data_IF_698636898878
#
_entry.id   IF_698636898878
#
_cell.length_a   1.000
_cell.length_b   1.000
_cell.length_c   1.000
_cell.angle_alpha   90.00
_cell.angle_beta   90.00
_cell.angle_gamma   90.00
#
_symmetry.space_group_name_H-M   'P 1'
#
loop_
_entity.id
_entity.type
_entity.pdbx_description
1 polymer ?
#
# COMPACT_ATOMS: atom_id res chain seq x y z
N UNK A 1 6.45 -29.21 12.34
CA UNK A 1 6.92 -28.23 11.94
C UNK A 1 6.14 -27.19 11.58
N UNK A 2 5.44 -26.20 12.11
CA UNK A 2 4.47 -25.38 11.91
C UNK A 2 4.86 -24.37 11.01
N UNK A 3 4.55 -24.03 9.68
CA UNK A 3 4.65 -23.48 8.41
C UNK A 3 4.63 -21.82 8.76
N UNK A 4 4.79 -20.71 8.68
CA UNK A 4 5.15 -19.68 8.67
C UNK A 4 5.55 -18.72 7.26
N UNK A 5 4.27 -18.08 7.46
CA UNK A 5 4.92 -17.35 5.71
C UNK A 5 4.49 -15.68 6.06
N UNK A 6 5.84 -15.01 5.05
CA UNK A 6 5.13 -13.95 5.29
C UNK A 6 4.77 -12.98 3.63
N UNK A 7 3.74 -12.34 3.88
CA UNK A 7 3.25 -11.61 2.92
C UNK A 7 3.92 -9.85 2.77
N UNK A 8 4.43 -9.83 1.59
CA UNK A 8 4.64 -8.38 1.59
C UNK A 8 4.14 -7.56 0.38
N UNK A 9 3.56 -6.43 0.79
CA UNK A 9 2.90 -5.45 -0.25
C UNK A 9 3.60 -3.90 -0.33
N UNK A 10 4.04 -3.94 -1.39
CA UNK A 10 4.45 -2.27 -1.78
C UNK A 10 3.44 -0.89 -1.56
N UNK A 11 3.77 -0.11 -0.46
CA UNK A 11 3.03 0.62 -0.65
C UNK A 11 2.71 1.58 -1.68
N UNK A 12 1.77 1.98 -2.59
CA UNK A 12 1.25 2.27 -3.41
C UNK A 12 2.01 2.29 -4.48
N UNK A 13 2.59 1.33 -5.01
CA UNK A 13 3.70 1.11 -5.76
C UNK A 13 4.09 1.70 -6.94
N UNK A 14 2.97 1.88 -7.99
CA UNK A 14 3.15 2.66 -9.05
C UNK A 14 3.63 3.85 -8.84
N UNK A 15 2.57 4.66 -7.50
CA UNK A 15 3.18 6.05 -7.02
C UNK A 15 4.13 6.27 -6.78
N UNK A 16 4.77 5.73 -5.75
CA UNK A 16 5.91 5.68 -4.84
C UNK A 16 7.00 5.69 -6.19
N UNK A 17 7.13 5.06 -6.74
CA UNK A 17 8.05 4.72 -7.93
C UNK A 17 8.05 6.26 -8.48
N UNK A 18 6.77 6.76 -9.05
CA UNK A 18 6.47 7.89 -9.79
C UNK A 18 7.42 9.13 -8.82
N UNK A 19 7.38 9.37 -7.31
CA UNK A 19 7.80 10.24 -6.68
C UNK A 19 9.22 10.16 -6.54
N UNK A 20 9.72 9.20 -6.30
CA UNK A 20 11.19 8.66 -5.96
C UNK A 20 12.07 9.12 -7.49
N UNK A 21 11.53 8.66 -8.90
CA UNK A 21 12.01 9.39 -10.08
C UNK A 21 12.25 10.70 -10.12
N UNK A 22 11.53 11.36 -9.27
CA UNK A 22 11.48 12.96 -9.19
C UNK A 22 12.05 13.31 -8.22
N UNK A 23 12.82 12.81 -7.61
CA UNK A 23 13.18 12.87 -6.20
C UNK A 23 12.21 13.36 -4.83
N UNK A 24 10.71 12.78 -5.21
CA UNK A 24 9.92 13.61 -4.46
C UNK A 24 9.89 12.17 -3.15
N UNK A 25 9.23 12.26 -1.80
CA UNK A 25 8.80 11.85 -0.88
C UNK A 25 7.60 11.09 -1.23
N UNK A 26 7.36 9.71 -1.26
CA UNK A 26 5.77 8.79 -1.37
C UNK A 26 5.32 9.56 -0.67
N UNK A 27 5.29 9.67 0.87
CA UNK A 27 4.39 9.71 1.90
C UNK A 27 4.21 11.15 2.30
N UNK A 28 4.44 12.27 1.25
CA UNK A 28 4.66 13.68 1.77
C UNK A 28 3.67 13.74 0.53
N UNK A 29 4.32 13.70 -0.65
CA UNK A 29 3.81 14.23 -1.88
C UNK A 29 2.22 13.38 -2.04
N UNK A 30 1.59 14.46 -2.92
CA UNK A 30 -0.13 14.08 -3.86
C UNK A 30 0.41 13.71 -5.17
N UNK A 31 0.64 12.37 -5.43
CA UNK A 31 0.31 12.38 -6.95
C UNK A 31 -0.59 10.72 -7.09
N UNK A 32 -0.89 10.91 -8.41
CA UNK A 32 -1.66 10.15 -9.38
C UNK A 32 -1.19 9.46 -10.45
N UNK A 33 -0.76 8.44 -10.71
CA UNK A 33 -0.77 7.23 -11.54
C UNK A 33 -1.49 7.59 -12.68
N UNK A 34 -2.02 8.24 -13.67
CA UNK A 34 -3.62 8.13 -14.65
C UNK A 34 -2.77 8.69 -16.76
N UNK A 35 -3.26 7.92 -17.12
CA UNK A 35 -3.01 8.62 -18.24
C UNK A 35 -4.14 9.35 -19.00
N UNK A 36 -3.84 10.93 -18.64
CA UNK A 36 -4.88 12.35 -18.70
C UNK A 36 -4.99 12.40 -20.00
N UNK A 37 -3.96 11.67 -20.92
CA UNK A 37 -4.18 12.14 -22.66
C UNK A 37 -4.93 11.31 -23.09
N UNK A 38 -5.52 10.24 -22.54
CA UNK A 38 -6.71 9.89 -22.89
C UNK A 38 -8.29 10.06 -22.89
N UNK A 39 -8.75 10.00 -21.56
CA UNK A 39 -9.81 10.99 -21.28
C UNK A 39 -10.10 10.73 -19.56
N UNK A 40 -10.64 12.16 -19.15
CA UNK A 40 -10.45 12.01 -17.28
C UNK A 40 -11.65 10.99 -16.91
N UNK A 41 -11.88 9.71 -17.66
CA UNK A 41 -12.77 8.70 -16.88
C UNK A 41 -11.65 7.47 -17.38
N UNK A 42 -10.38 7.88 -16.95
CA UNK A 42 -9.08 7.11 -16.84
C UNK A 42 -8.88 6.80 -15.57
N UNK A 43 -8.85 4.92 -15.07
CA UNK A 43 -9.10 4.96 -13.82
C UNK A 43 -7.41 4.97 -13.86
N UNK A 44 -7.04 5.60 -12.61
CA UNK A 44 -6.19 5.79 -11.60
C UNK A 44 -5.22 4.48 -11.23
N UNK A 45 -4.23 4.29 -11.30
CA UNK A 45 -3.61 3.14 -11.67
C UNK A 45 -3.11 2.86 -9.69
N UNK A 46 -2.65 3.74 -9.15
CA UNK A 46 -2.50 4.13 -8.44
C UNK A 46 -2.61 5.49 -8.02
N UNK A 47 -2.46 5.85 -6.56
CA UNK A 47 -2.68 7.01 -5.28
C UNK A 47 -1.96 6.85 -4.47
N UNK A 48 -0.72 8.45 -4.34
CA UNK A 48 0.10 7.87 -3.14
C UNK A 48 -0.42 7.96 -1.59
N UNK A 49 -0.04 7.67 -0.81
CA UNK A 49 -0.44 7.67 1.03
C UNK A 49 -1.13 9.00 1.09
N UNK A 50 -0.37 9.77 0.96
CA UNK A 50 -0.59 11.39 1.02
C UNK A 50 -2.33 11.99 0.35
N UNK A 51 -2.70 11.33 -0.74
CA UNK A 51 -3.49 11.69 -1.15
C UNK A 51 -4.52 11.14 -0.95
N UNK A 52 -4.53 9.75 -0.46
CA UNK A 52 -5.24 8.86 0.03
C UNK A 52 -5.91 9.35 1.10
N UNK A 53 -5.33 10.57 2.21
CA UNK A 53 -5.18 10.37 3.08
C UNK A 53 -6.40 11.68 3.86
N UNK A 54 -6.73 12.05 2.84
CA UNK A 54 -7.72 13.02 1.79
C UNK A 54 -9.27 12.25 1.36
N UNK A 55 -9.20 11.20 1.40
CA UNK A 55 -10.15 10.36 1.46
C UNK A 55 -10.51 9.82 -0.27
N UNK A 56 -9.58 10.01 -1.12
CA UNK A 56 -9.00 9.65 -2.31
C UNK A 56 -8.69 8.15 -2.64
N UNK A 57 -10.00 7.43 -3.27
CA UNK A 57 -9.59 6.28 -3.29
C UNK A 57 -8.46 5.91 -4.25
N UNK A 58 -7.68 4.43 -3.87
CA UNK A 58 -6.76 4.23 -4.59
C UNK A 58 -6.63 3.59 -5.85
N UNK A 59 -7.58 3.76 -6.24
CA UNK A 59 -8.41 2.83 -8.06
C UNK A 59 -9.28 3.97 -8.14
N UNK A 60 -9.69 5.20 -7.74
CA UNK A 60 -10.49 6.10 -8.43
C UNK A 60 -10.52 6.67 -9.58
N UNK A 61 -11.19 6.90 -10.61
CA UNK A 61 -11.03 7.77 -12.06
C UNK A 61 -10.62 9.22 -11.62
N UNK A 62 -9.98 9.71 -12.71
CA UNK A 62 -8.92 10.69 -12.95
C UNK A 62 -10.29 11.95 -12.30
N UNK A 63 -11.08 11.85 -12.76
CA UNK A 63 -12.55 12.87 -12.81
C UNK A 63 -12.99 13.15 -11.60
N UNK A 64 -12.90 11.77 -10.74
CA UNK A 64 -13.77 11.68 -9.03
C UNK A 64 -12.30 11.99 -8.26
N UNK A 65 -10.96 11.92 -8.32
CA UNK A 65 -10.05 12.23 -7.83
C UNK A 65 -10.14 14.19 -8.46
N UNK A 66 -10.42 14.63 -9.10
CA UNK A 66 -10.24 15.66 -9.50
C UNK A 66 -11.60 16.75 -8.58
N UNK A 67 -12.67 16.10 -8.81
CA UNK A 67 -13.74 16.03 -8.57
C UNK A 67 -13.46 16.52 -6.70
N UNK A 68 -13.14 15.48 -5.98
CA UNK A 68 -12.63 15.53 -4.68
C UNK A 68 -11.73 16.42 -4.18
N UNK A 69 -10.81 17.05 -5.14
CA UNK A 69 -9.56 17.80 -4.90
C UNK A 69 -10.82 19.34 -4.62
N UNK A 70 -11.69 19.24 -5.75
CA UNK A 70 -12.24 20.64 -5.87
C UNK A 70 -12.99 20.86 -4.32
N UNK A 71 -13.95 19.94 -3.91
CA UNK A 71 -14.72 19.62 -2.45
C UNK A 71 -13.71 19.91 -1.02
N UNK A 72 -12.19 19.66 -1.33
CA UNK A 72 -11.39 19.49 -0.20
C UNK A 72 -11.12 21.30 -0.41
N UNK A 73 -10.64 21.78 -1.60
CA UNK A 73 -10.64 23.18 -1.87
C UNK A 73 -11.32 24.06 -1.44
N UNK A 74 -12.82 23.68 -1.58
CA UNK A 74 -13.65 24.34 -1.18
C UNK A 74 -13.68 24.55 0.84
N UNK A 75 -13.68 23.47 0.79
CA UNK A 75 -13.47 23.42 2.58
C UNK A 75 -12.19 24.17 3.37
N UNK A 76 -10.85 23.93 2.59
CA UNK A 76 -9.85 24.51 2.31
C UNK A 76 -10.33 26.17 2.78
N UNK A 77 -10.89 26.71 1.51
CA UNK A 77 -11.06 28.14 1.15
C UNK A 77 -12.13 28.73 2.36
N UNK A 78 -12.91 28.05 2.87
CA UNK A 78 -13.99 28.29 4.03
C UNK A 78 -13.23 28.49 5.50
N UNK A 79 -12.73 27.66 5.55
CA UNK A 79 -11.31 27.34 6.90
C UNK A 79 -10.43 28.25 6.95
N UNK A 80 -9.55 28.83 5.42
CA UNK A 80 -8.45 29.91 5.40
C UNK A 80 -9.01 31.21 5.87
N UNK A 81 -7.93 32.03 6.62
CA UNK A 81 -8.17 33.32 6.91
C UNK A 81 -8.30 34.00 5.44
N UNK A 82 -9.18 35.08 6.04
CA UNK A 82 -9.94 35.59 4.93
C UNK A 82 -10.97 35.20 3.55
N UNK A 83 -10.93 33.89 4.22
CA UNK A 83 -11.70 32.66 3.17
C UNK A 83 -10.70 32.77 1.51
N UNK A 84 -9.27 33.31 1.67
CA UNK A 84 -8.79 32.95 -0.06
C UNK A 84 -7.91 32.00 0.49
N UNK A 85 -7.93 31.68 -0.68
CA UNK A 85 -6.16 30.33 -0.85
C UNK A 85 -5.33 31.30 -1.95
N UNK A 86 -4.21 31.31 -1.00
CA UNK A 86 -3.21 32.16 -2.00
C UNK A 86 -2.25 30.91 -2.14
N UNK A 87 -2.30 30.42 -3.61
CA UNK A 87 -1.15 29.65 -3.70
C UNK A 87 -1.74 27.62 -3.66
N UNK A 88 -1.24 26.97 -4.48
CA UNK A 88 -1.18 25.80 -4.14
C UNK A 88 0.02 24.71 -3.53
N UNK A 89 -0.20 23.91 -3.07
CA UNK A 89 0.78 22.98 -2.77
C UNK A 89 0.79 21.17 -2.97
N UNK A 90 1.50 20.49 -3.65
CA UNK A 90 1.43 18.76 -3.91
C UNK A 90 2.07 17.96 -2.31
N UNK A 91 2.26 19.15 -1.19
CA UNK A 91 3.35 18.35 -0.41
C UNK A 91 2.18 18.58 1.04
N UNK A 92 2.05 17.53 1.52
CA UNK A 92 1.03 16.86 2.36
C UNK A 92 1.80 17.81 4.28
N UNK A 93 2.37 18.23 4.27
CA UNK A 93 3.47 18.75 5.23
C UNK A 93 2.89 20.23 5.33
N UNK A 94 3.41 20.51 3.91
CA UNK A 94 3.06 22.02 3.65
C UNK A 94 1.57 22.47 3.66
N UNK A 95 0.76 21.57 3.06
CA UNK A 95 -0.73 21.74 3.43
C UNK A 95 -1.35 21.56 5.00
N UNK A 96 -0.83 20.77 5.66
CA UNK A 96 -0.99 20.94 7.04
C UNK A 96 -0.87 22.00 7.93
N UNK A 97 0.85 22.78 7.56
CA UNK A 97 0.69 23.96 8.30
C UNK A 97 0.50 25.46 7.35
N UNK A 98 0.11 25.17 6.23
CA UNK A 98 -0.28 26.40 5.14
C UNK A 98 -2.01 26.05 5.14
N UNK A 99 -2.90 26.50 6.04
CA UNK A 99 -4.32 26.44 5.86
C UNK A 99 -4.63 27.45 4.18
N UNK A 100 -3.99 28.23 4.29
CA UNK A 100 -4.16 29.08 2.56
C UNK A 100 -3.98 28.42 1.82
N UNK A 101 -3.41 27.31 1.53
CA UNK A 101 -2.66 26.96 0.37
C UNK A 101 -3.90 25.99 -0.40
N UNK A 102 -4.31 25.61 -1.42
CA UNK A 102 -5.25 25.08 -2.11
C UNK A 102 -4.21 23.22 -2.76
N UNK A 103 -4.67 22.19 -2.37
CA UNK A 103 -4.75 20.92 -2.30
C UNK A 103 -3.90 20.95 -3.81
N UNK A 104 -3.01 20.48 -4.12
CA UNK A 104 -2.79 20.22 -5.74
C UNK A 104 -2.16 18.85 -5.90
N UNK A 105 -2.21 17.90 -6.95
CA UNK A 105 -1.45 16.98 -7.17
C UNK A 105 -0.76 16.76 -8.68
N UNK A 106 0.11 15.98 -8.59
CA UNK A 106 0.90 15.51 -9.99
C UNK A 106 0.08 14.52 -10.43
N UNK A 107 -0.10 14.40 -11.76
CA UNK A 107 -0.93 13.35 -12.65
C UNK A 107 0.37 12.82 -13.18
N UNK A 108 0.81 11.59 -13.04
CA UNK A 108 2.16 10.97 -13.54
C UNK A 108 1.67 9.91 -14.70
N UNK A 109 2.06 9.76 -15.89
CA UNK A 109 1.59 8.89 -16.91
C UNK A 109 2.15 7.17 -16.25
N UNK A 110 1.41 6.19 -17.00
CA UNK A 110 1.73 4.92 -16.49
C UNK A 110 3.17 4.95 -17.33
N UNK A 111 4.02 4.00 -16.66
CA UNK A 111 5.51 3.62 -17.27
C UNK A 111 5.87 2.28 -16.84
N UNK A 112 4.66 1.35 -17.53
CA UNK A 112 4.45 -0.08 -16.94
C UNK A 112 5.84 -1.01 -16.84
N UNK A 113 6.89 -1.01 -18.41
CA UNK A 113 7.80 -1.54 -18.41
C UNK A 113 9.32 -1.11 -17.15
N UNK A 114 8.87 0.17 -16.64
CA UNK A 114 9.35 1.33 -15.60
C UNK A 114 9.14 0.26 -14.06
N UNK A 115 8.12 0.25 -13.85
CA UNK A 115 7.72 -0.41 -12.96
C UNK A 115 8.03 -1.95 -12.49
N UNK A 116 8.44 -2.68 -13.99
CA UNK A 116 8.65 -4.15 -14.02
C UNK A 116 10.06 -3.96 -13.59
N UNK A 117 10.62 -3.22 -13.74
CA UNK A 117 12.30 -3.02 -13.94
C UNK A 117 12.67 -2.59 -12.02
N UNK A 118 11.93 -1.91 -11.65
CA UNK A 118 11.62 -1.21 -9.89
C UNK A 118 11.04 -2.62 -9.31
N UNK A 119 10.04 -3.46 -9.72
CA UNK A 119 9.57 -4.79 -8.99
C UNK A 119 11.34 -5.83 -8.90
N UNK A 120 11.54 -5.95 -10.30
CA UNK A 120 12.86 -6.87 -10.24
C UNK A 120 13.99 -6.65 -9.41
N UNK A 121 14.35 -5.30 -9.27
CA UNK A 121 15.26 -4.60 -7.83
C UNK A 121 14.87 -5.30 -6.79
N UNK A 122 13.42 -4.94 -6.58
CA UNK A 122 13.11 -5.35 -5.18
C UNK A 122 12.94 -7.06 -4.95
N UNK A 123 13.01 -7.62 -6.06
CA UNK A 123 12.46 -9.52 -5.88
C UNK A 123 14.35 -9.38 -5.65
N UNK A 124 15.40 -9.02 -6.22
CA UNK A 124 16.64 -9.18 -5.87
C UNK A 124 17.01 -8.69 -4.31
N UNK A 125 16.18 -7.77 -3.51
CA UNK A 125 16.83 -8.07 -2.65
C UNK A 125 16.02 -9.09 -1.89
N UNK A 126 14.67 -9.59 -2.10
CA UNK A 126 14.14 -10.66 -1.54
C UNK A 126 14.50 -11.63 -1.64
N UNK A 127 15.51 -11.97 -3.06
CA UNK A 127 16.79 -13.20 -3.08
C UNK A 127 17.78 -13.26 -2.09
N UNK A 128 18.29 -12.16 -1.53
CA UNK A 128 19.23 -12.29 -0.33
C UNK A 128 18.89 -13.15 0.84
N UNK A 129 17.40 -13.19 1.07
CA UNK A 129 17.22 -13.56 2.56
C UNK A 129 16.29 -14.78 2.20
N UNK A 130 15.72 -15.26 0.70
CA UNK A 130 15.10 -16.08 1.36
C UNK A 130 15.39 -16.85 -0.34
N UNK A 131 15.54 -18.03 -0.71
CA UNK A 131 15.63 -19.06 -1.97
C UNK A 131 14.16 -18.19 -2.66
N UNK A 132 14.83 -18.48 -4.10
CA UNK A 132 13.60 -18.30 -5.22
C UNK A 132 12.46 -19.04 -5.20
N UNK A 133 12.72 -20.59 -4.29
CA UNK A 133 11.87 -21.55 -4.96
C UNK A 133 10.84 -21.33 -3.53
N UNK A 134 11.19 -20.74 -2.29
CA UNK A 134 10.51 -20.54 -1.30
C UNK A 134 9.53 -19.07 -1.50
N UNK A 135 9.83 -18.27 -3.21
CA UNK A 135 9.02 -16.77 -3.21
C UNK A 135 8.23 -17.30 -4.42
N UNK A 136 6.89 -16.94 -3.50
CA UNK A 136 5.37 -17.09 -4.91
C UNK A 136 5.56 -15.30 -5.13
N UNK A 137 5.73 -14.68 -6.35
CA UNK A 137 5.57 -13.26 -6.61
C UNK A 137 3.67 -13.97 -7.31
N UNK A 138 3.27 -13.13 -6.63
CA UNK A 138 1.68 -12.98 -6.36
C UNK A 138 1.36 -11.80 -7.43
N UNK A 139 1.93 -10.10 -7.52
CA UNK A 139 1.88 -9.37 -8.58
C UNK A 139 3.28 -8.77 -8.39
N UNK A 140 2.89 -7.43 -9.12
CA UNK A 140 4.07 -6.35 -9.43
C UNK A 140 4.63 -6.30 -8.02
N UNK A 141 4.17 -5.88 -7.20
CA UNK A 141 3.99 -5.22 -5.78
C UNK A 141 3.49 -6.34 -5.08
N UNK A 142 3.39 -7.15 -4.92
CA UNK A 142 2.92 -8.33 -3.73
C UNK A 142 3.88 -9.40 -4.50
N UNK A 143 4.45 -10.08 -2.96
CA UNK A 143 5.19 -11.14 -2.84
C UNK A 143 4.54 -12.34 -1.62
N UNK A 144 4.68 -13.49 -1.82
CA UNK A 144 4.51 -14.68 -0.39
C UNK A 144 6.47 -15.39 -0.30
N UNK A 145 6.42 -15.18 0.68
CA UNK A 145 7.88 -16.15 1.03
C UNK A 145 7.42 -17.35 2.46
N UNK A 146 7.71 -18.18 2.06
CA UNK A 146 8.06 -19.49 3.00
C UNK A 146 8.96 -19.07 3.85
N UNK A 147 9.35 -19.16 5.09
CA UNK A 147 10.20 -18.39 5.80
C UNK A 147 10.22 -19.61 6.82
N UNK A 148 9.76 -20.26 7.04
CA UNK A 148 9.59 -21.71 7.91
C UNK A 148 11.04 -22.22 8.18
N UNK A 149 12.10 -22.28 7.58
CA UNK A 149 13.25 -22.94 7.53
C UNK A 149 14.81 -21.90 7.77
N UNK A 150 13.95 -20.28 7.81
CA UNK A 150 15.00 -19.53 7.52
C UNK A 150 15.39 -19.04 9.30
N UNK A 151 14.22 -19.46 10.29
CA UNK A 151 14.51 -18.78 11.21
C UNK A 151 15.88 -18.65 11.77
N UNK A 152 16.37 -20.64 12.11
CA UNK A 152 17.20 -21.11 12.40
C UNK A 152 18.59 -20.29 11.96
N UNK A 153 18.81 -20.45 10.76
CA UNK A 153 19.44 -19.31 10.01
C UNK A 153 19.70 -18.05 10.21
N UNK A 154 19.03 -16.98 10.74
CA UNK A 154 19.15 -15.95 10.57
C UNK A 154 19.20 -15.41 12.49
N UNK A 155 18.93 -16.50 13.23
CA UNK A 155 18.19 -16.45 14.71
C UNK A 155 17.17 -15.18 14.84
N UNK A 156 16.42 -15.25 13.85
CA UNK A 156 15.50 -13.88 13.92
C UNK A 156 14.34 -14.41 14.26
N UNK A 157 13.15 -14.23 14.55
CA UNK A 157 11.81 -14.05 14.41
C UNK A 157 11.51 -13.55 12.96
N UNK A 158 10.08 -14.47 12.45
CA UNK A 158 9.29 -13.40 11.36
C UNK A 158 9.30 -12.10 11.29
N UNK A 159 8.79 -11.66 12.78
CA UNK A 159 8.35 -10.04 12.31
C UNK A 159 9.62 -9.75 12.26
N UNK A 160 11.09 -10.01 12.45
CA UNK A 160 12.24 -9.51 13.27
C UNK A 160 12.91 -9.67 11.22
N UNK A 161 12.70 -10.61 10.33
CA UNK A 161 13.51 -10.83 9.37
C UNK A 161 12.29 -10.24 8.45
N UNK A 162 10.93 -9.95 8.25
CA UNK A 162 9.92 -9.13 7.91
C UNK A 162 10.59 -7.85 7.60
N UNK A 163 10.61 -7.04 8.66
CA UNK A 163 11.35 -6.10 9.01
C UNK A 163 12.50 -5.59 8.61
N UNK A 164 13.20 -6.70 8.42
CA UNK A 164 14.45 -6.19 7.82
C UNK A 164 14.77 -6.12 6.62
N UNK A 165 13.88 -6.67 5.83
CA UNK A 165 13.51 -7.59 4.33
C UNK A 165 13.17 -6.13 4.17
N UNK A 166 12.27 -5.71 4.66
CA UNK A 166 11.41 -3.84 4.40
C UNK A 166 12.20 -3.05 4.71
N UNK A 167 12.68 -3.25 5.55
CA UNK A 167 13.67 -2.05 6.19
C UNK A 167 14.95 -2.01 4.70
N UNK A 168 15.62 -3.17 4.03
CA UNK A 168 16.70 -3.27 2.88
C UNK A 168 15.98 -2.50 1.87
N UNK A 169 14.65 -2.83 1.61
CA UNK A 169 13.85 -2.58 0.06
C UNK A 169 13.76 -1.02 0.55
N UNK A 170 13.31 0.07 2.08
CA UNK A 170 13.15 1.38 1.96
C UNK A 170 14.70 1.64 1.56
N UNK A 171 15.65 1.36 2.22
CA UNK A 171 17.16 1.88 2.07
C UNK A 171 17.27 2.19 0.55
N UNK A 172 17.18 0.78 -0.15
CA UNK A 172 17.74 0.72 -1.65
C UNK A 172 16.96 1.39 -2.39
N UNK A 173 15.32 1.18 -2.61
CA UNK A 173 14.21 1.95 -3.37
C UNK A 173 13.81 3.45 -3.23
N UNK A 174 13.90 3.38 -1.61
CA UNK A 174 13.39 4.44 -0.76
C UNK A 174 11.48 4.51 -1.32
N UNK A 175 10.96 2.97 -1.30
CA UNK A 175 9.71 3.07 -1.27
C UNK A 175 9.44 1.54 0.14
N UNK A 176 8.29 2.14 0.70
CA UNK A 176 7.90 1.27 1.62
C UNK A 176 7.07 0.13 1.80
N UNK A 177 6.65 -0.57 2.40
CA UNK A 177 5.87 -2.01 2.41
C UNK A 177 5.58 -2.23 3.90
N UNK A 178 4.20 -3.17 3.65
CA UNK A 178 3.69 -3.73 4.61
C UNK A 178 3.27 -5.18 4.84
N UNK A 179 4.02 -5.59 5.41
CA UNK A 179 3.99 -7.33 6.05
C UNK A 179 2.42 -7.69 6.36
N UNK A 180 2.19 -8.80 6.54
CA UNK A 180 1.39 -10.16 6.93
C UNK A 180 2.03 -11.57 7.17
N UNK A 181 1.98 -11.86 8.57
CA UNK A 181 2.98 -13.28 9.20
C UNK A 181 1.70 -13.88 9.30
N UNK A 182 1.68 -15.11 9.14
CA UNK A 182 0.75 -16.11 9.36
C UNK A 182 1.19 -17.35 8.90
N UNK A 183 0.44 -18.81 9.24
CA UNK A 183 1.10 -20.25 9.66
C UNK A 183 0.24 -20.53 8.48
N UNK A 184 -0.23 -19.99 7.24
CA UNK A 184 -0.15 -20.53 5.74
C UNK A 184 -0.62 -19.32 4.67
N UNK A 185 -0.74 -19.17 3.75
CA UNK A 185 -0.72 -18.41 2.92
C UNK A 185 -2.45 -17.14 3.01
N UNK A 186 -3.00 -17.70 3.20
CA UNK A 186 -4.00 -16.98 3.57
C UNK A 186 -4.16 -15.90 4.64
N UNK A 187 -3.61 -16.55 5.82
CA UNK A 187 -3.31 -16.11 7.04
C UNK A 187 -2.57 -15.05 6.72
N UNK A 188 -1.56 -15.08 6.39
CA UNK A 188 -0.20 -13.91 5.94
C UNK A 188 -1.25 -12.67 5.24
N UNK A 189 -2.14 -12.82 4.33
CA UNK A 189 -2.78 -12.26 2.99
C UNK A 189 -3.50 -11.27 4.41
N UNK A 190 -4.09 -11.91 5.06
CA UNK A 190 -5.52 -11.51 5.41
C UNK A 190 -4.65 -10.50 6.97
N UNK A 191 -3.73 -11.00 7.43
CA UNK A 191 -3.01 -10.30 8.59
C UNK A 191 -2.01 -9.09 7.64
N UNK A 192 -1.50 -8.95 6.54
CA UNK A 192 -1.50 -7.70 5.81
C UNK A 192 -2.81 -7.21 5.22
N UNK A 193 -3.33 -7.39 4.94
CA UNK A 193 -4.27 -6.68 4.37
C UNK A 193 -5.60 -6.01 4.83
N UNK A 194 -6.24 -7.07 6.42
CA UNK A 194 -7.28 -6.61 7.18
C UNK A 194 -6.08 -6.15 8.63
N UNK A 195 -5.13 -6.29 9.07
CA UNK A 195 -4.62 -5.71 10.30
C UNK A 195 -3.54 -4.99 9.97
N UNK A 196 -2.57 -5.39 9.12
CA UNK A 196 -1.54 -4.53 8.87
C UNK A 196 -1.71 -3.32 8.42
N UNK A 197 -2.37 -3.05 7.00
CA UNK A 197 -3.14 -1.70 6.52
C UNK A 197 -3.32 -0.51 7.39
N UNK A 198 -3.87 -1.20 8.98
CA UNK A 198 -4.88 -0.15 9.57
C UNK A 198 -4.36 -0.15 10.86
N UNK A 199 -3.38 -0.66 11.14
CA UNK A 199 -2.74 -0.49 12.25
C UNK A 199 -1.66 0.79 12.28
N UNK A 200 -1.40 1.50 13.15
CA UNK A 200 -0.19 2.70 13.23
C UNK A 200 0.85 1.88 12.77
N UNK A 201 1.91 2.87 12.00
CA UNK A 201 3.05 2.61 11.45
C UNK A 201 4.15 2.46 12.69
N UNK A 202 5.11 1.73 12.88
CA UNK A 202 6.18 1.77 13.37
C UNK A 202 7.03 3.51 13.60
N UNK A 203 8.18 3.58 13.80
CA UNK A 203 9.24 4.27 14.40
C UNK A 203 10.09 4.55 12.67
N UNK A 204 9.77 3.46 12.47
CA UNK A 204 10.78 3.20 10.65
C UNK A 204 9.63 3.43 9.86
N UNK A 205 8.12 3.57 9.99
CA UNK A 205 6.61 3.70 9.13
C UNK A 205 6.60 2.64 8.63
N UNK A 206 7.10 1.56 8.93
CA UNK A 206 6.90 -0.20 8.85
C UNK A 206 5.20 -0.50 9.51
N UNK A 207 4.69 -1.44 8.91
CA UNK A 207 3.52 -1.81 9.36
C UNK A 207 3.35 -3.72 9.14
N UNK A 208 3.42 -4.26 10.34
CA UNK A 208 3.51 -5.69 10.48
C UNK A 208 2.39 -6.10 11.29
N UNK A 209 1.83 -7.08 10.64
CA UNK A 209 0.67 -7.90 11.70
C UNK A 209 0.53 -9.42 11.85
N UNK A 210 0.51 -10.12 12.51
CA UNK A 210 0.34 -11.51 12.51
C UNK A 210 -0.57 -12.30 12.81
N UNK A 211 -1.11 -13.41 12.24
CA UNK A 211 -2.81 -13.55 12.46
C UNK A 211 -1.62 -15.52 12.16
N UNK A 212 -2.73 -16.32 13.36
CA UNK A 212 -3.32 -17.86 13.35
C UNK A 212 -3.99 -18.11 13.28
N UNK A 213 -4.47 -19.32 13.29
CA UNK A 213 -6.19 -19.90 13.21
C UNK A 213 -6.72 -19.38 14.47
N UNK A 214 -6.07 -19.24 15.26
CA UNK A 214 -6.77 -19.11 17.10
C UNK A 214 -7.95 -17.54 16.86
N UNK A 215 -6.47 -16.61 16.81
CA UNK A 215 -6.21 -15.59 16.44
C UNK A 215 -7.53 -14.89 15.39
N UNK A 216 -7.78 -15.57 14.11
CA UNK A 216 -8.10 -15.29 12.56
C UNK A 216 -9.87 -15.53 13.14
N UNK A 217 -9.79 -16.85 14.11
CA UNK A 217 -11.14 -16.87 14.24
C UNK A 217 -11.89 -16.05 16.04
N UNK A 218 -10.75 -16.00 16.62
CA UNK A 218 -11.39 -14.89 18.21
C UNK A 218 -12.05 -13.59 17.26
N UNK A 219 -11.03 -13.13 16.69
CA UNK A 219 -11.02 -11.39 16.09
C UNK A 219 -11.63 -11.23 14.56
N UNK A 220 -11.28 -12.05 13.58
CA UNK A 220 -12.31 -11.65 12.21
C UNK A 220 -13.12 -11.89 12.10
N UNK A 221 -12.96 -13.70 12.71
CA UNK A 221 -14.43 -14.23 12.58
C UNK A 221 -15.59 -14.47 12.93
N UNK A 222 -15.79 -13.78 14.29
CA UNK A 222 -16.54 -13.58 14.64
C UNK A 222 -17.42 -11.88 14.73
N UNK A 223 -16.23 -11.24 14.11
CA UNK A 223 -16.73 -9.74 13.81
C UNK A 223 -17.47 -9.63 12.11
N UNK A 224 -18.23 -11.02 11.69
CA UNK A 224 -18.54 -11.17 10.49
C UNK A 224 -19.64 -10.79 9.73
N UNK A 225 -19.66 -9.32 10.27
CA UNK A 225 -20.83 -8.35 9.56
C UNK A 225 -21.11 -7.05 9.45
N UNK A 226 -20.18 -6.37 9.66
CA UNK A 226 -19.97 -4.91 9.23
C UNK A 226 -19.44 -4.60 8.34
N UNK A 227 -17.91 -5.17 8.59
CA UNK A 227 -16.56 -4.58 7.67
C UNK A 227 -16.85 -5.58 6.42
N UNK A 228 -16.80 -6.64 6.36
CA UNK A 228 -17.34 -7.16 5.23
C UNK A 228 -18.31 -6.69 3.87
N UNK A 229 -19.32 -6.08 4.83
CA UNK A 229 -20.09 -5.29 4.04
C UNK A 229 -19.80 -4.33 3.52
N UNK A 230 -19.11 -3.43 4.35
CA UNK A 230 -18.62 -1.76 3.86
C UNK A 230 -17.55 -1.95 2.16
N UNK A 231 -16.75 -3.21 2.65
CA UNK A 231 -15.82 -3.45 1.21
C UNK A 231 -16.11 -4.21 0.22
N UNK A 232 -17.27 -5.03 0.30
CA UNK A 232 -18.39 -6.02 -0.35
C UNK A 232 -19.43 -4.74 -1.67
N UNK A 233 -19.65 -3.70 -0.31
CA UNK A 233 -20.36 -2.65 -1.29
C UNK A 233 -19.84 -2.34 -3.36
N UNK A 234 -18.52 -2.13 -3.26
CA UNK A 234 -17.57 -1.67 -4.34
C UNK A 234 -17.13 -2.79 -5.23
N UNK A 235 -16.95 -3.75 -4.45
CA UNK A 235 -15.82 -4.72 -5.40
C UNK A 235 -15.80 -6.41 -4.30
N UNK A 236 -17.02 -6.28 -3.97
CA UNK A 236 -17.08 -7.87 -2.71
C UNK A 236 -17.09 -9.64 -3.80
N UNK A 237 -17.58 -9.50 -5.33
CA UNK A 237 -17.29 -10.53 -6.03
C UNK A 237 -15.59 -10.85 -6.45
N UNK A 238 -14.86 -10.06 -6.45
CA UNK A 238 -13.51 -9.89 -6.96
C UNK A 238 -12.54 -10.57 -5.82
N UNK A 239 -12.91 -10.41 -4.38
CA UNK A 239 -12.09 -10.48 -3.37
C UNK A 239 -12.34 -12.33 -2.99
N UNK A 240 -13.45 -13.04 -3.35
CA UNK A 240 -13.73 -14.44 -2.83
C UNK A 240 -13.05 -14.73 -3.76
N UNK A 241 -12.95 -14.75 -4.72
CA UNK A 241 -12.34 -15.59 -6.49
C UNK A 241 -10.99 -15.64 -6.02
N UNK A 242 -9.98 -14.90 -5.76
CA UNK A 242 -8.89 -14.57 -5.55
C UNK A 242 -8.27 -15.68 -3.95
N UNK A 243 -9.05 -15.26 -2.79
CA UNK A 243 -8.66 -16.90 -1.99
C UNK A 243 -9.10 -17.92 -2.32
N UNK A 244 -10.42 -18.09 -2.87
CA UNK A 244 -10.26 -19.39 -3.22
C UNK A 244 -9.17 -20.15 -4.28
N UNK A 245 -9.02 -19.46 -5.03
CA UNK A 245 -7.79 -19.58 -5.76
C UNK A 245 -6.51 -20.28 -4.71
N UNK A 246 -6.49 -19.32 -4.12
CA UNK A 246 -4.99 -19.95 -2.78
C UNK A 246 -5.06 -21.43 -2.27
N UNK A 247 -6.58 -21.44 -1.68
CA UNK A 247 -7.12 -22.56 -0.95
C UNK A 247 -7.03 -24.02 -1.78
N UNK A 248 -7.38 -23.84 -2.65
CA UNK A 248 -7.42 -24.89 -3.85
C UNK A 248 -9.26 -25.65 -3.92
N UNK A 249 -9.79 -24.98 -3.71
CA UNK A 249 -11.20 -25.75 -3.61
C UNK A 249 -12.00 -24.32 -4.71
#
# INVERSE_FOLDING_TARGET
MQRTYISIDLKSFYASVECRERGLDPLDTNLVVADERRTDKTICLAVTPSLKSYGIPGRGRLFEVKQRVQQINAARRFAAPGRQLCGSSCSYAQLQSEPQLALDFIIAPPRMAYYMEYSTRIYEIYLRYVAPEDIIVYSVDEVFMDVTQYFELYGLSARELAMRIILDVLRETGITATAGIGTNLFLAKVAMDVRAKHIAADANGVRIAELDEQSYRRELWQHRRPWLREQAGGAGHIYYGRYSALLGI
#
